data_IF_059407862794
#
_entry.id   IF_059407862794
#
_cell.length_a   1.000
_cell.length_b   1.000
_cell.length_c   1.000
_cell.angle_alpha   90.00
_cell.angle_beta   90.00
_cell.angle_gamma   90.00
#
_symmetry.space_group_name_H-M   'P 1'
#
loop_
_entity.id
_entity.type
_entity.pdbx_description
1 polymer ?
#
# COMPACT_ATOMS: atom_id res chain seq x y z
N UNK A 1 -15.92 5.79 -1.16
CA UNK A 1 -15.48 7.45 -0.95
C UNK A 1 -16.69 7.89 -0.36
N UNK A 2 -16.64 8.85 0.54
CA UNK A 2 -17.38 9.89 1.01
C UNK A 2 -17.60 11.06 0.41
N UNK A 3 -18.70 11.84 0.57
CA UNK A 3 -18.73 13.20 -0.17
C UNK A 3 -17.66 14.18 0.44
N UNK A 4 -17.03 13.85 1.44
CA UNK A 4 -16.04 14.92 1.87
C UNK A 4 -14.44 14.17 0.85
N UNK A 5 -14.55 13.26 0.41
CA UNK A 5 -13.19 12.64 -0.25
C UNK A 5 -13.09 13.77 -1.77
N UNK A 6 -13.62 13.84 -2.76
CA UNK A 6 -13.94 14.74 -3.22
C UNK A 6 -13.47 16.01 -3.17
N UNK A 7 -13.78 16.47 -2.18
CA UNK A 7 -13.17 17.80 -1.56
C UNK A 7 -11.66 18.07 -1.26
N UNK A 8 -11.44 16.82 -0.35
CA UNK A 8 -10.23 16.65 0.34
C UNK A 8 -9.04 16.17 -0.47
N UNK A 9 -9.07 15.39 -1.37
CA UNK A 9 -7.68 14.71 -2.35
C UNK A 9 -7.32 16.16 -2.86
N UNK A 10 -7.98 16.89 -3.77
CA UNK A 10 -7.91 17.83 -4.44
C UNK A 10 -7.38 19.34 -3.14
N UNK A 11 -8.16 19.23 -2.16
CA UNK A 11 -7.45 20.50 -1.11
C UNK A 11 -5.75 20.08 -0.48
N UNK A 12 -5.63 18.79 -0.47
CA UNK A 12 -4.20 18.15 -0.15
C UNK A 12 -3.22 18.57 -1.41
N UNK A 13 -3.74 17.79 -2.41
CA UNK A 13 -2.68 18.07 -3.63
C UNK A 13 -2.35 19.57 -3.90
N UNK A 14 -3.24 20.57 -3.24
CA UNK A 14 -3.43 21.94 -3.74
C UNK A 14 -2.14 22.68 -2.82
N UNK A 15 -1.82 22.11 -1.64
CA UNK A 15 -1.02 22.55 -0.66
C UNK A 15 0.80 22.68 -1.35
N UNK A 16 0.59 21.83 -2.61
CA UNK A 16 1.71 21.99 -3.39
C UNK A 16 1.90 23.64 -4.05
N UNK A 17 0.68 24.18 -4.40
CA UNK A 17 0.73 25.64 -4.70
C UNK A 17 1.58 26.79 -4.05
N UNK A 18 1.84 25.97 -2.01
CA UNK A 18 2.16 26.89 -1.39
C UNK A 18 3.57 26.25 -1.24
N UNK A 19 4.18 25.26 -1.39
CA UNK A 19 5.25 24.52 -1.20
C UNK A 19 5.53 23.31 -2.54
N UNK A 20 6.33 24.17 -3.60
CA UNK A 20 6.25 23.21 -4.48
C UNK A 20 7.34 22.15 -4.84
N UNK A 21 7.81 22.02 -3.22
CA UNK A 21 8.76 20.82 -2.99
C UNK A 21 7.68 20.08 -2.30
N UNK A 22 6.84 20.06 -1.80
CA UNK A 22 6.24 19.20 -0.91
C UNK A 22 5.90 18.03 -1.94
N UNK A 23 5.71 16.53 -1.68
CA UNK A 23 5.20 15.51 -2.34
C UNK A 23 3.86 14.57 -1.31
N UNK A 24 2.78 14.87 -2.54
CA UNK A 24 1.72 14.48 -1.52
C UNK A 24 1.45 12.93 -2.16
N UNK A 25 1.06 11.79 -1.48
CA UNK A 25 1.18 10.15 -1.29
C UNK A 25 -0.10 10.03 -1.10
N UNK A 26 -0.68 8.66 -2.15
CA UNK A 26 -2.05 8.01 -1.47
C UNK A 26 -1.51 7.05 -0.74
N UNK A 27 -2.37 6.50 0.50
CA UNK A 27 -1.77 5.59 0.62
C UNK A 27 -3.32 4.58 0.59
N UNK A 28 -3.15 2.97 0.14
CA UNK A 28 -3.86 1.98 -0.29
C UNK A 28 -4.03 1.07 0.79
N UNK A 29 -4.67 0.95 1.77
CA UNK A 29 -5.04 0.13 2.84
C UNK A 29 -5.10 0.50 4.01
N UNK A 30 -4.58 0.01 5.05
CA UNK A 30 -4.37 -0.03 5.98
C UNK A 30 -5.07 -0.64 7.19
N UNK A 31 -5.08 -1.36 8.20
CA UNK A 31 -5.40 -2.10 8.84
C UNK A 31 -7.25 -2.26 8.71
N UNK A 32 -8.17 -1.33 8.57
CA UNK A 32 -9.32 -1.33 8.77
C UNK A 32 -10.30 -2.21 6.61
N UNK A 33 -9.18 -1.72 6.20
CA UNK A 33 -9.27 -2.28 4.74
C UNK A 33 -9.58 -3.54 4.62
N UNK A 34 -8.68 -4.20 5.69
CA UNK A 34 -8.97 -5.74 5.55
C UNK A 34 -7.93 -6.50 4.35
N UNK A 35 -6.99 -7.92 4.91
CA UNK A 35 -6.04 -8.07 4.10
C UNK A 35 -6.56 -8.49 2.99
N UNK A 36 -7.92 -9.40 2.93
CA UNK A 36 -8.39 -10.57 2.28
C UNK A 36 -8.92 -9.77 0.47
N UNK A 37 -9.11 -8.62 0.32
CA UNK A 37 -9.49 -7.78 -0.19
C UNK A 37 -7.62 -7.66 -1.23
N UNK A 38 -6.81 -7.15 -0.45
CA UNK A 38 -5.50 -7.73 -1.44
C UNK A 38 -5.09 -9.04 -2.03
N UNK A 39 -5.27 -10.12 -0.98
CA UNK A 39 -5.02 -11.30 -1.36
C UNK A 39 -5.69 -11.52 -2.64
N UNK A 40 -7.06 -11.28 -2.65
CA UNK A 40 -7.60 -11.30 -3.99
C UNK A 40 -7.40 -10.50 -5.28
N UNK A 41 -6.65 -9.03 -5.02
CA UNK A 41 -6.42 -8.50 -5.93
C UNK A 41 -5.22 -8.44 -6.46
N UNK A 42 -4.20 -9.36 -5.68
CA UNK A 42 -3.09 -9.35 -6.46
C UNK A 42 -2.72 -11.02 -6.83
N UNK A 43 -4.46 -12.24 -6.69
CA UNK A 43 -3.90 -13.59 -7.56
C UNK A 43 -4.04 -13.56 -8.62
N UNK A 44 -4.34 -12.75 -9.65
CA UNK A 44 -4.80 -12.86 -11.27
C UNK A 44 -3.66 -11.78 -11.66
N UNK A 45 -3.02 -12.08 -12.79
CA UNK A 45 -2.75 -10.61 -14.05
C UNK A 45 -3.98 -9.64 -14.18
N UNK A 46 -5.38 -10.20 -14.38
CA UNK A 46 -5.91 -9.38 -14.59
C UNK A 46 -6.69 -8.73 -13.22
N UNK A 47 -6.73 -8.84 -12.39
CA UNK A 47 -7.16 -8.40 -11.04
C UNK A 47 -6.13 -7.18 -10.81
N UNK A 48 -5.14 -7.20 -11.31
CA UNK A 48 -3.42 -6.58 -10.84
C UNK A 48 -3.66 -5.46 -12.20
N UNK A 49 -4.19 -5.68 -13.08
CA UNK A 49 -3.81 -5.00 -14.33
C UNK A 49 -4.96 -3.97 -14.44
N UNK A 50 -6.14 -4.39 -13.50
CA UNK A 50 -7.44 -3.62 -13.28
C UNK A 50 -7.36 -2.84 -12.33
N UNK A 51 -6.85 -3.13 -10.96
CA UNK A 51 -6.32 -2.33 -9.99
C UNK A 51 -5.02 -1.00 -10.30
N UNK A 52 -4.19 -1.65 -10.98
CA UNK A 52 -3.17 -1.28 -11.21
C UNK A 52 -3.66 0.38 -12.91
N UNK A 53 -4.04 0.05 -13.65
CA UNK A 53 -5.01 0.92 -14.06
C UNK A 53 -5.99 2.02 -13.44
N UNK A 54 -6.52 1.79 -12.69
CA UNK A 54 -7.57 2.32 -11.68
C UNK A 54 -6.48 3.45 -10.52
N UNK A 55 -5.32 2.29 -9.98
CA UNK A 55 -5.11 3.54 -8.71
C UNK A 55 -4.26 4.78 -9.71
N UNK A 56 -3.38 4.29 -10.50
CA UNK A 56 -2.52 5.08 -12.00
C UNK A 56 -3.28 6.00 -11.85
N UNK A 57 -5.38 5.90 -12.96
CA UNK A 57 -5.85 7.06 -13.53
C UNK A 57 -6.07 7.68 -12.38
N UNK A 58 -6.19 7.04 -10.83
CA UNK A 58 -6.72 7.78 -9.84
C UNK A 58 -5.52 9.01 -9.31
N UNK A 59 -4.39 8.66 -9.46
CA UNK A 59 -3.06 9.50 -8.90
C UNK A 59 -2.58 10.74 -9.63
N UNK A 60 -3.07 10.13 -11.21
CA UNK A 60 -2.81 11.39 -12.08
C UNK A 60 -4.17 12.72 -11.98
N UNK A 61 -5.65 12.18 -11.85
CA UNK A 61 -6.60 12.80 -11.77
C UNK A 61 -6.49 13.47 -10.72
N UNK A 62 -6.38 13.16 -9.48
CA UNK A 62 -5.93 13.83 -8.16
C UNK A 62 -4.78 14.33 -7.82
N UNK A 63 -4.01 14.56 -8.77
CA UNK A 63 -3.01 15.47 -8.71
C UNK A 63 -1.60 14.60 -7.55
N UNK A 64 -1.90 13.26 -7.31
CA UNK A 64 -0.64 12.79 -6.67
C UNK A 64 0.30 12.60 -7.25
N UNK A 65 1.58 12.66 -6.23
CA UNK A 65 2.84 12.70 -6.61
C UNK A 65 3.48 10.92 -6.46
N UNK A 66 2.53 9.91 -5.83
CA UNK A 66 2.44 8.85 -5.60
C UNK A 66 1.86 7.86 -4.71
N UNK A 67 2.36 6.85 -4.91
CA UNK A 67 1.49 5.33 -4.36
C UNK A 67 2.22 4.97 -3.10
N UNK A 68 1.28 4.73 -2.13
CA UNK A 68 1.94 3.75 -0.88
C UNK A 68 0.84 2.99 -0.91
N UNK A 69 1.22 1.08 -1.13
CA UNK A 69 0.71 0.44 -0.69
C UNK A 69 1.26 -0.12 0.94
N UNK A 70 -0.31 -0.14 1.53
CA UNK A 70 -0.37 -0.37 2.77
C UNK A 70 -1.03 -1.71 3.43
N UNK A 71 -0.52 -2.44 3.13
CA UNK A 71 -1.56 -3.85 2.88
C UNK A 71 -1.16 -4.42 4.26
N UNK A 72 -1.85 -4.80 5.00
CA UNK A 72 -1.81 -5.41 6.35
C UNK A 72 -2.55 -6.86 6.16
N UNK A 73 -2.07 -8.10 6.00
CA UNK A 73 -0.55 -8.56 6.04
C UNK A 73 -0.94 -9.67 4.79
N UNK A 74 0.28 -9.85 3.76
CA UNK A 74 0.40 -10.90 3.23
C UNK A 74 0.39 -11.88 3.71
N UNK A 75 0.04 -13.11 3.21
CA UNK A 75 0.25 -14.15 3.65
C UNK A 75 -0.55 -14.87 5.15
N UNK A 76 -0.59 -13.71 5.79
CA UNK A 76 -1.29 -13.89 7.13
C UNK A 76 -2.70 -14.25 6.80
N UNK A 77 -3.17 -15.56 7.43
CA UNK A 77 -4.53 -16.14 7.42
C UNK A 77 -5.43 -15.87 8.13
N UNK A 78 -5.13 -14.87 9.46
CA UNK A 78 -6.10 -14.42 10.25
C UNK A 78 -6.65 -12.77 9.17
N UNK A 79 -5.43 -12.36 8.66
CA UNK A 79 -6.10 -11.59 7.86
C UNK A 79 -6.74 -11.80 6.28
N UNK A 80 -6.79 -12.91 5.87
CA UNK A 80 -7.33 -13.64 5.05
C UNK A 80 -6.14 -13.59 3.59
N UNK A 81 -4.89 -13.60 3.69
CA UNK A 81 -4.15 -13.89 3.47
C UNK A 81 -4.01 -15.43 2.52
N UNK A 82 -2.84 -15.61 1.86
CA UNK A 82 -2.48 -16.87 1.56
C UNK A 82 -1.15 -16.84 0.46
N UNK A 83 -1.01 -17.84 0.76
CA UNK A 83 1.11 -18.53 0.86
C UNK A 83 1.20 -17.77 -0.91
N UNK A 84 0.78 -18.33 -1.99
CA UNK A 84 0.91 -17.25 -3.32
C UNK A 84 0.74 -15.76 -3.06
N UNK A 85 0.74 -15.10 -1.89
CA UNK A 85 0.68 -13.84 -1.87
C UNK A 85 2.15 -12.84 -1.44
N UNK A 86 3.29 -14.17 -1.31
CA UNK A 86 4.43 -13.97 -1.07
C UNK A 86 5.28 -12.99 -2.38
N UNK A 87 4.76 -14.07 -3.33
CA UNK A 87 5.24 -14.08 -5.17
C UNK A 87 4.34 -13.34 -5.67
N UNK A 88 3.28 -13.26 -5.59
CA UNK A 88 2.14 -12.02 -5.96
C UNK A 88 2.08 -11.38 -5.83
N UNK A 89 2.93 -10.43 -4.40
CA UNK A 89 3.16 -9.28 -4.42
C UNK A 89 4.29 -9.00 -4.73
N UNK A 90 5.22 -9.35 -5.15
CA UNK A 90 6.45 -8.72 -5.61
C UNK A 90 5.98 -8.69 -7.66
N UNK A 91 5.21 -9.65 -8.26
CA UNK A 91 4.77 -9.43 -9.37
C UNK A 91 3.63 -8.13 -9.62
N UNK A 92 3.22 -8.03 -9.04
CA UNK A 92 2.53 -6.72 -8.64
C UNK A 92 2.99 -5.44 -8.32
N UNK A 93 3.95 -5.52 -7.51
CA UNK A 93 4.74 -3.73 -6.88
C UNK A 93 5.81 -4.21 -8.68
N UNK A 94 6.23 -5.25 -9.20
CA UNK A 94 6.88 -5.26 -10.55
C UNK A 94 5.96 -4.57 -11.42
N UNK A 95 4.84 -4.70 -11.76
CA UNK A 95 3.92 -4.15 -12.91
C UNK A 95 3.42 -2.94 -12.37
N UNK A 96 2.99 -2.69 -11.22
CA UNK A 96 2.90 -1.22 -10.76
C UNK A 96 4.22 -0.46 -10.94
N UNK A 97 5.35 -0.56 -10.52
CA UNK A 97 6.41 -0.01 -10.92
C UNK A 97 6.60 0.01 -12.69
N UNK A 98 6.23 -0.45 -13.24
CA UNK A 98 6.37 -0.44 -14.62
C UNK A 98 5.24 0.47 -15.03
N UNK A 99 3.84 0.57 -14.60
CA UNK A 99 3.01 1.30 -14.81
C UNK A 99 3.07 2.82 -14.58
N UNK A 100 3.59 3.31 -13.58
CA UNK A 100 3.43 4.11 -12.71
C UNK A 100 4.26 5.41 -13.31
N UNK A 101 4.80 5.35 -13.97
CA UNK A 101 5.71 6.47 -14.80
C UNK A 101 6.06 6.87 -14.06
N UNK A 102 6.03 8.99 -13.57
CA UNK A 102 7.02 9.28 -12.68
C UNK A 102 5.98 9.69 -11.70
N UNK A 103 5.16 8.77 -11.16
CA UNK A 103 4.79 8.54 -9.71
C UNK A 103 5.56 7.48 -8.70
N UNK A 104 6.11 8.46 -7.66
CA UNK A 104 6.77 7.50 -6.69
C UNK A 104 6.15 6.49 -6.46
N UNK A 105 6.76 5.54 -5.62
CA UNK A 105 6.21 4.05 -5.30
C UNK A 105 6.44 3.85 -3.59
N UNK A 106 5.93 3.67 -2.65
CA UNK A 106 6.52 3.24 -1.10
C UNK A 106 5.21 2.79 -1.01
N UNK A 107 6.03 1.56 -0.10
CA UNK A 107 5.23 0.17 0.62
C UNK A 107 5.46 -0.02 2.25
N UNK A 108 4.11 -0.06 3.11
CA UNK A 108 4.16 -0.11 4.52
C UNK A 108 4.55 -1.85 5.06
N UNK A 109 5.37 -1.86 5.71
CA UNK A 109 6.11 -2.40 6.49
C UNK A 109 5.62 -2.64 7.63
N UNK A 110 5.45 -3.86 8.15
CA UNK A 110 5.35 -3.96 10.10
C UNK A 110 6.77 -4.21 10.37
N UNK A 111 6.83 -3.86 11.77
CA UNK A 111 7.79 -4.20 12.48
C UNK A 111 7.91 -5.31 12.83
N UNK A 112 6.97 -6.03 13.43
CA UNK A 112 7.15 -7.36 14.06
C UNK A 112 7.21 -8.43 12.98
N UNK A 113 8.13 -8.94 12.87
CA UNK A 113 8.97 -10.81 12.36
C UNK A 113 7.49 -11.41 12.09
N UNK A 114 6.42 -11.40 12.72
CA UNK A 114 5.45 -12.73 12.39
C UNK A 114 4.69 -12.07 11.29
N UNK A 115 4.38 -11.04 11.12
CA UNK A 115 4.03 -10.35 10.06
C UNK A 115 5.05 -10.00 8.85
N UNK A 116 6.10 -9.65 9.12
CA UNK A 116 7.26 -9.00 8.36
C UNK A 116 7.81 -10.52 7.03
N UNK A 117 7.43 -11.63 8.25
CA UNK A 117 8.18 -13.10 7.13
C UNK A 117 7.07 -13.35 5.71
N UNK A 118 6.21 -12.22 6.01
CA UNK A 118 5.46 -12.33 4.58
C UNK A 118 5.54 -11.53 3.10
N UNK A 119 6.35 -10.86 3.58
CA UNK A 119 6.60 -9.72 2.55
C UNK A 119 8.17 -10.46 1.80
N UNK A 120 8.36 -10.54 1.30
CA UNK A 120 9.75 -10.62 -0.16
C UNK A 120 10.19 -9.57 -0.05
N UNK A 121 11.01 -9.10 0.66
CA UNK A 121 11.21 -7.87 1.09
C UNK A 121 12.66 -7.24 0.06
N UNK A 122 13.68 -8.33 -0.13
CA UNK A 122 14.62 -8.48 -0.98
C UNK A 122 14.13 -8.42 -2.60
N UNK A 123 13.21 -9.42 -3.29
CA UNK A 123 12.22 -8.69 -4.57
C UNK A 123 11.42 -7.61 -4.46
N UNK A 124 11.06 -7.47 -3.33
CA UNK A 124 9.74 -5.66 -3.44
C UNK A 124 10.99 -4.97 -3.26
N UNK A 125 12.09 -4.70 -2.77
CA UNK A 125 12.71 -3.35 -2.90
C UNK A 125 13.24 -1.98 -4.23
N UNK A 126 13.67 -3.91 -5.34
CA UNK A 126 13.66 -2.93 -6.89
C UNK A 126 12.75 -1.98 -7.25
N UNK A 127 10.89 -2.32 -6.38
CA UNK A 127 9.54 -1.79 -7.47
C UNK A 127 9.76 -1.03 -6.57
N UNK A 128 9.80 -0.42 -5.40
CA UNK A 128 9.41 0.63 -4.56
C UNK A 128 10.98 2.25 -4.67
N UNK A 129 10.46 3.42 -3.95
CA UNK A 129 11.18 4.39 -4.07
C UNK A 129 11.68 4.19 -2.28
N UNK A 130 10.98 4.18 -1.37
CA UNK A 130 11.08 3.71 0.17
C UNK A 130 10.40 2.54 0.48
N UNK A 131 10.34 2.05 1.92
CA UNK A 131 9.55 1.66 2.92
C UNK A 131 9.31 1.99 3.90
N UNK A 132 8.12 2.40 4.62
CA UNK A 132 7.79 3.20 5.70
C UNK A 132 7.50 1.80 6.43
N UNK A 133 7.91 1.78 7.73
CA UNK A 133 7.93 0.92 8.77
C UNK A 133 7.52 1.45 9.74
N UNK A 134 5.93 0.45 9.94
CA UNK A 134 5.19 0.33 11.42
C UNK A 134 5.84 0.29 12.71
N UNK A 135 6.53 1.19 13.04
CA UNK A 135 7.24 1.31 14.16
C UNK A 135 6.58 1.24 15.90
N UNK A 136 5.46 1.14 15.54
CA UNK A 136 4.22 1.83 16.66
C UNK A 136 2.99 0.49 16.45
N UNK A 137 2.56 0.57 17.42
CA UNK A 137 1.66 -0.79 18.06
C UNK A 137 2.08 -2.13 18.21
N UNK A 138 3.71 -1.57 19.04
CA UNK A 138 4.31 -2.69 19.06
C UNK A 138 3.77 -3.71 20.64
N UNK A 139 2.79 -2.71 21.73
CA UNK A 139 2.14 -3.33 22.11
C UNK A 139 0.80 -2.36 22.07
N UNK A 140 -0.68 -3.06 22.99
CA UNK A 140 -1.36 -2.67 23.22
C UNK A 140 -3.13 -3.26 23.84
N UNK A 141 -4.24 -3.26 23.70
CA UNK A 141 -5.01 -3.58 24.85
C UNK A 141 -4.57 -5.38 23.93
N UNK A 142 -4.63 -5.47 22.86
CA UNK A 142 -4.63 -7.02 22.42
C UNK A 142 -3.73 -8.02 22.98
N UNK A 143 -2.48 -7.29 23.86
CA UNK A 143 -1.95 -7.94 24.59
C UNK A 143 -2.20 -8.42 26.40
N UNK A 144 -3.36 -8.56 26.21
CA UNK A 144 -4.12 -8.54 27.26
C UNK A 144 -3.49 -8.54 28.44
N UNK A 145 -3.87 -8.98 29.77
CA UNK A 145 -3.43 -9.29 31.17
C UNK A 145 -1.95 -9.73 31.18
N UNK A 146 -0.61 -9.59 30.30
CA UNK A 146 0.28 -10.12 30.37
C UNK A 146 0.90 -9.70 31.69
N UNK A 147 0.86 -10.00 32.92
CA UNK A 147 1.41 -9.65 34.09
C UNK A 147 2.44 -10.98 34.45
#
# INVERSE_FOLDING_TARGET
MNSYDDQLYPRVAALKLQNPSLKVFIAIGGWDAGGKVFSDMVSTPENRATFIKSVVQFCQTQAFDGIDIDWEYPVDDDRGGRAEDFANYVTFMKELKSAAGRLGLSLTLPSSYWYLKGFDVLNLEPYVDWFNFMSYDIHGTWDGNNA
#
